data_IF_658728377229
#
_entry.id   IF_658728377229
#
_cell.length_a   1.000
_cell.length_b   1.000
_cell.length_c   1.000
_cell.angle_alpha   90.00
_cell.angle_beta   90.00
_cell.angle_gamma   90.00
#
_symmetry.space_group_name_H-M   'P 1'
#
loop_
_entity.id
_entity.type
_entity.pdbx_description
1 polymer ?
#
# COMPACT_ATOMS: atom_id res chain seq x y z
N UNK A 1 -0.16 -37.21 1.22
CA UNK A 1 0.44 -37.72 -0.08
C UNK A 1 0.38 -36.20 -0.96
N UNK A 2 1.06 -35.57 -1.25
CA UNK A 2 0.98 -34.39 -1.97
C UNK A 2 0.57 -34.39 -3.26
N UNK A 3 -0.29 -33.74 -3.86
CA UNK A 3 -0.86 -33.58 -5.01
C UNK A 3 0.26 -33.46 -6.34
N UNK A 4 0.25 -34.35 -7.36
CA UNK A 4 0.72 -34.17 -8.30
C UNK A 4 0.71 -33.13 -9.35
N UNK A 5 1.35 -32.50 -9.92
CA UNK A 5 1.24 -31.85 -10.88
C UNK A 5 0.43 -31.88 -12.05
N UNK A 6 -0.67 -31.72 -12.24
CA UNK A 6 -1.83 -31.62 -13.45
C UNK A 6 -2.18 -33.16 -13.39
N UNK A 7 -2.51 -33.23 -11.30
CA UNK A 7 -3.44 -34.33 -11.61
C UNK A 7 -4.25 -33.78 -10.29
N UNK A 8 -4.55 -32.60 -10.33
CA UNK A 8 -5.64 -32.16 -9.07
C UNK A 8 -6.66 -31.25 -10.00
N UNK A 9 -8.17 -31.47 -9.32
CA UNK A 9 -9.33 -31.28 -10.16
C UNK A 9 -9.01 -29.83 -11.00
N UNK A 10 -8.03 -29.38 -11.09
CA UNK A 10 -7.41 -28.17 -11.93
C UNK A 10 -6.40 -28.66 -12.44
N UNK A 11 -5.86 -28.92 -13.77
CA UNK A 11 -5.09 -29.29 -14.55
C UNK A 11 -3.58 -28.42 -14.39
N UNK A 12 -4.28 -26.75 -14.64
CA UNK A 12 -3.60 -25.62 -14.67
C UNK A 12 -3.17 -24.96 -13.62
N UNK A 13 -3.91 -25.72 -12.46
CA UNK A 13 -3.61 -24.82 -11.21
C UNK A 13 -4.15 -23.67 -11.10
N UNK A 14 -3.92 -23.11 -9.87
CA UNK A 14 -4.62 -21.79 -9.49
C UNK A 14 -4.03 -20.32 -10.50
N UNK A 15 -4.81 -19.90 -11.50
CA UNK A 15 -4.12 -19.10 -12.37
C UNK A 15 -3.55 -17.59 -11.34
N UNK A 16 -1.95 -17.46 -12.24
CA UNK A 16 -1.35 -16.58 -11.19
C UNK A 16 -1.91 -15.33 -11.07
N UNK A 17 -1.94 -14.54 -10.14
CA UNK A 17 -3.09 -13.25 -10.00
C UNK A 17 -4.18 -13.59 -9.37
N UNK A 18 -4.91 -14.82 -9.36
CA UNK A 18 -5.80 -14.79 -8.74
C UNK A 18 -5.67 -14.49 -7.46
N UNK A 19 -6.84 -13.06 -6.90
CA UNK A 19 -6.79 -12.49 -5.58
C UNK A 19 -6.98 -13.76 -4.74
N UNK A 20 -6.58 -14.14 -2.84
CA UNK A 20 -6.90 -15.34 -1.81
C UNK A 20 -8.24 -14.53 -1.81
N UNK A 21 -9.27 -15.85 -2.07
CA UNK A 21 -10.57 -15.44 -2.05
C UNK A 21 -11.09 -14.88 -0.45
N UNK A 22 -10.63 -15.16 0.82
CA UNK A 22 -10.61 -14.64 1.77
C UNK A 22 -10.05 -13.51 2.11
N UNK A 23 -9.32 -12.75 1.19
CA UNK A 23 -8.97 -11.36 1.40
C UNK A 23 -9.75 -10.64 0.26
N UNK A 24 -10.33 -11.31 -0.60
CA UNK A 24 -11.52 -10.49 -1.19
C UNK A 24 -12.98 -10.19 -0.66
N UNK A 25 -13.36 -11.77 -0.01
CA UNK A 25 -14.16 -11.26 1.38
C UNK A 25 -14.35 -10.13 2.13
N UNK A 26 -12.76 -10.21 2.92
CA UNK A 26 -12.93 -9.26 4.10
C UNK A 26 -12.78 -8.07 3.36
N UNK A 27 -12.29 -7.59 2.06
CA UNK A 27 -12.19 -6.21 0.99
C UNK A 27 -13.69 -5.88 1.15
N UNK A 28 -14.55 -6.74 0.47
CA UNK A 28 -15.72 -6.48 0.57
C UNK A 28 -16.62 -6.03 1.79
N UNK A 29 -16.31 -6.88 2.61
CA UNK A 29 -16.70 -6.63 3.81
C UNK A 29 -16.98 -5.52 4.79
N UNK A 30 -15.29 -4.84 4.52
CA UNK A 30 -14.90 -3.70 5.23
C UNK A 30 -15.35 -2.72 4.13
N UNK A 31 -15.71 -2.92 3.15
CA UNK A 31 -16.17 -1.84 1.83
C UNK A 31 -17.35 -1.29 2.24
N UNK A 32 -18.24 -2.46 2.24
CA UNK A 32 -19.71 -2.38 2.79
C UNK A 32 -20.08 -2.15 4.18
N UNK A 33 -19.08 -2.49 5.03
CA UNK A 33 -19.15 -1.54 6.61
C UNK A 33 -19.03 -0.22 6.41
N UNK A 34 -18.15 0.38 5.26
CA UNK A 34 -17.52 1.75 5.84
C UNK A 34 -18.93 2.23 4.63
N UNK A 35 -19.18 2.12 3.93
CA UNK A 35 -20.59 2.36 2.49
C UNK A 35 -21.37 2.59 4.10
N UNK A 36 -22.51 1.44 4.52
CA UNK A 36 -23.17 1.42 5.46
C UNK A 36 -23.06 2.56 6.52
N UNK A 37 -21.99 2.80 7.16
CA UNK A 37 -21.56 4.16 7.92
C UNK A 37 -21.24 5.12 7.79
N UNK A 38 -21.47 5.50 6.38
CA UNK A 38 -20.79 6.76 5.87
C UNK A 38 -22.32 7.68 6.17
N UNK A 39 -23.57 7.34 6.62
CA UNK A 39 -24.64 8.76 6.65
C UNK A 39 -24.46 8.87 7.97
N UNK A 40 -23.68 7.41 9.16
CA UNK A 40 -23.53 8.25 10.79
C UNK A 40 -22.16 8.65 10.65
N UNK A 41 -21.18 8.72 9.52
CA UNK A 41 -19.56 9.86 9.43
C UNK A 41 -20.28 11.09 9.29
N UNK A 42 -21.41 10.95 8.47
CA UNK A 42 -21.88 12.66 8.14
C UNK A 42 -22.49 13.57 9.51
N UNK A 43 -23.15 12.36 10.18
CA UNK A 43 -23.42 13.13 11.42
C UNK A 43 -22.81 13.34 12.34
N UNK A 44 -21.75 12.05 12.73
CA UNK A 44 -20.89 12.48 13.59
C UNK A 44 -19.81 13.73 13.22
N UNK A 45 -19.59 14.24 12.15
CA UNK A 45 -19.21 15.22 11.35
C UNK A 45 -19.56 16.66 11.38
N UNK A 46 -21.07 16.24 11.81
CA UNK A 46 -21.44 17.73 12.08
C UNK A 46 -21.54 17.95 13.08
N UNK A 47 -21.72 17.01 14.21
CA UNK A 47 -21.87 17.21 15.74
C UNK A 47 -20.43 17.26 16.12
N UNK A 48 -19.32 17.15 15.52
CA UNK A 48 -17.87 17.78 16.01
C UNK A 48 -17.44 18.76 16.11
N UNK A 49 -16.93 19.31 17.24
CA UNK A 49 -16.08 20.57 17.81
C UNK A 49 -15.13 20.61 16.92
N UNK A 50 -15.12 22.07 16.12
CA UNK A 50 -14.87 22.87 15.33
C UNK A 50 -13.29 22.44 14.99
N UNK A 51 -12.70 22.40 15.91
CA UNK A 51 -11.09 21.71 16.33
C UNK A 51 -11.16 20.35 15.90
N UNK A 52 -11.98 19.72 16.31
CA UNK A 52 -11.93 18.29 15.75
C UNK A 52 -12.21 17.81 14.15
N UNK A 53 -12.89 18.88 14.14
CA UNK A 53 -12.99 19.03 12.15
C UNK A 53 -11.59 19.54 11.12
N UNK A 54 -11.47 20.51 11.86
CA UNK A 54 -9.79 20.80 11.12
C UNK A 54 -9.17 19.38 11.72
N UNK A 55 -8.79 19.01 12.56
CA UNK A 55 -7.81 17.48 12.74
C UNK A 55 -7.95 16.67 11.89
N UNK A 56 -9.56 16.58 11.54
CA UNK A 56 -10.18 15.00 11.06
C UNK A 56 -9.67 15.60 9.71
N UNK A 57 -9.59 16.74 8.81
CA UNK A 57 -9.69 17.31 7.33
C UNK A 57 -8.61 17.28 7.16
N UNK A 58 -7.59 17.56 7.87
CA UNK A 58 -5.83 17.43 7.93
C UNK A 58 -5.67 16.22 7.16
N UNK A 59 -6.44 14.94 8.97
CA UNK A 59 -5.82 13.27 8.23
C UNK A 59 -6.42 13.33 6.70
N UNK A 60 -7.81 13.92 6.27
CA UNK A 60 -8.07 13.09 5.45
C UNK A 60 -7.62 13.86 4.14
N UNK A 61 -6.77 15.03 4.26
CA UNK A 61 -5.65 15.36 3.20
C UNK A 61 -4.38 14.42 2.35
N UNK A 62 -4.05 14.10 3.80
CA UNK A 62 -3.46 12.91 3.43
C UNK A 62 -3.36 12.21 2.66
N UNK A 63 -4.22 11.25 1.87
CA UNK A 63 -5.24 10.07 1.36
C UNK A 63 -5.49 10.98 -0.01
N UNK A 64 -6.35 12.43 0.06
CA UNK A 64 -6.48 13.01 -0.96
C UNK A 64 -5.27 13.67 -1.98
N UNK A 65 -4.45 14.17 -0.95
CA UNK A 65 -3.36 14.74 -1.98
C UNK A 65 -2.30 13.80 -1.68
N UNK A 66 -1.87 13.74 -3.29
CA UNK A 66 -0.20 13.24 -3.76
C UNK A 66 0.42 13.44 -2.09
N UNK A 67 0.91 12.91 -0.88
CA UNK A 67 2.31 13.23 -0.46
C UNK A 67 3.28 12.49 -1.33
N UNK A 68 4.09 13.98 -0.95
CA UNK A 68 5.63 12.77 -1.14
C UNK A 68 6.02 11.79 -0.51
N UNK A 69 5.87 11.12 -0.93
CA UNK A 69 6.93 9.82 -0.23
C UNK A 69 8.29 10.52 -0.33
N UNK A 70 8.56 10.07 1.28
CA UNK A 70 10.25 10.50 1.57
C UNK A 70 10.96 9.32 1.10
N UNK A 71 11.81 8.81 -0.51
CA UNK A 71 12.48 7.55 -0.51
C UNK A 71 13.68 7.81 0.80
N UNK A 72 13.21 6.92 1.70
CA UNK A 72 14.13 6.99 2.89
C UNK A 72 15.17 5.81 1.92
N UNK A 73 16.18 6.26 1.66
CA UNK A 73 17.15 5.22 1.12
C UNK A 73 17.66 4.61 2.29
N UNK A 74 17.61 3.42 2.60
CA UNK A 74 18.30 2.63 3.41
C UNK A 74 19.83 2.49 2.93
N UNK A 75 21.29 3.29 2.91
CA UNK A 75 21.68 2.51 2.20
C UNK A 75 22.31 1.63 3.19
N UNK A 76 22.27 1.10 3.90
CA UNK A 76 22.76 -0.36 4.90
C UNK A 76 22.40 -1.27 4.01
N UNK A 77 21.64 -1.30 3.64
CA UNK A 77 20.81 -2.61 2.68
C UNK A 77 21.10 -2.85 1.27
N UNK A 78 22.10 -1.76 0.90
CA UNK A 78 22.59 -2.13 -0.56
C UNK A 78 23.71 -2.54 -0.82
N UNK A 79 23.77 -3.75 -1.66
CA UNK A 79 24.92 -4.01 -2.05
C UNK A 79 26.15 -3.19 -1.94
N UNK A 80 27.70 -3.44 -1.85
CA UNK A 80 28.54 -2.87 -2.17
C UNK A 80 28.75 -2.44 -3.62
N UNK A 81 28.78 -3.16 -4.55
CA UNK A 81 28.57 -3.12 -5.37
C UNK A 81 27.74 -1.88 -6.14
N UNK A 82 26.69 -1.61 -6.11
CA UNK A 82 25.69 -0.41 -6.23
C UNK A 82 25.93 0.74 -5.52
N UNK A 83 26.38 0.87 -4.38
CA UNK A 83 26.39 1.98 -3.66
C UNK A 83 28.02 2.52 -4.26
N UNK A 84 28.57 1.63 -5.18
CA UNK A 84 29.85 2.22 -5.59
C UNK A 84 29.72 3.33 -7.44
N UNK A 85 28.75 2.36 -8.06
CA UNK A 85 27.93 3.01 -9.27
C UNK A 85 26.96 3.84 -8.69
N UNK A 86 26.63 4.00 -7.47
CA UNK A 86 25.97 5.63 -7.17
C UNK A 86 27.33 6.37 -7.10
N UNK A 87 28.02 6.13 -6.02
CA UNK A 87 28.80 7.16 -6.03
C UNK A 87 29.90 8.01 -7.21
N UNK A 88 29.96 6.66 -8.03
CA UNK A 88 30.76 7.44 -9.52
C UNK A 88 30.07 8.39 -10.09
N UNK A 89 28.21 8.35 -10.11
CA UNK A 89 27.27 8.83 -10.55
C UNK A 89 26.94 10.17 -10.08
N UNK A 90 26.78 10.52 -8.99
CA UNK A 90 27.22 11.80 -8.01
C UNK A 90 28.29 12.39 -8.33
N UNK A 91 29.66 11.88 -8.76
CA UNK A 91 30.51 12.40 -8.53
C UNK A 91 30.88 12.17 -10.16
N UNK A 92 30.64 12.99 -11.32
CA UNK A 92 31.36 12.49 -12.67
C UNK A 92 32.99 13.15 -12.87
N UNK A 93 33.42 13.61 -11.59
CA UNK A 93 34.61 14.16 -11.75
C UNK A 93 35.58 13.63 -10.94
N UNK A 94 35.51 12.30 -10.56
CA UNK A 94 35.97 11.09 -9.74
C UNK A 94 37.48 10.28 -10.73
N UNK A 95 37.45 11.02 -12.03
CA UNK A 95 38.59 10.41 -12.59
C UNK A 95 39.41 11.55 -13.83
N UNK A 96 39.83 12.89 -13.21
CA UNK A 96 40.82 13.70 -13.63
C UNK A 96 42.19 13.64 -12.57
#
# INVERSE_FOLDING_TARGET
MPFKKGQSGNEAGRKPGTPNKTTTELRLFISEFLNQNKSGLQRAWIELEPKDKFSAFQSLLKFALPQKMSQQIDFNNLDEDVLDAIIDRLNPNTNE
#
